data_IF_689107443284
#
_entry.id   IF_689107443284
#
_cell.length_a   1.000
_cell.length_b   1.000
_cell.length_c   1.000
_cell.angle_alpha   90.00
_cell.angle_beta   90.00
_cell.angle_gamma   90.00
#
_symmetry.space_group_name_H-M   'P 1'
#
loop_
_entity.id
_entity.type
_entity.pdbx_description
1 polymer ?
#
# COMPACT_ATOMS: atom_id res chain seq x y z
N UNK A 1 0.09 19.05 -3.09
CA UNK A 1 0.69 18.95 -4.44
C UNK A 1 0.25 17.49 -5.05
N UNK A 2 -0.01 17.02 -6.46
CA UNK A 2 -0.44 16.46 -7.34
C UNK A 2 0.86 15.26 -7.84
N UNK A 3 0.88 14.37 -7.17
CA UNK A 3 1.90 13.61 -7.60
C UNK A 3 1.75 13.05 -9.29
N UNK A 4 2.88 12.92 -9.66
CA UNK A 4 2.69 12.08 -11.08
C UNK A 4 2.55 10.72 -10.66
N UNK A 5 1.71 10.07 -11.71
CA UNK A 5 1.39 9.04 -11.95
C UNK A 5 2.05 8.03 -13.10
N UNK A 6 2.02 6.58 -12.98
CA UNK A 6 2.74 5.76 -13.67
C UNK A 6 1.92 4.55 -13.83
N UNK A 7 1.51 3.94 -15.09
CA UNK A 7 0.55 2.84 -15.35
C UNK A 7 1.66 1.81 -16.48
N UNK A 8 1.33 0.86 -16.41
CA UNK A 8 1.52 -0.71 -16.49
C UNK A 8 0.53 -1.75 -16.68
N UNK A 9 0.03 -2.22 -18.32
CA UNK A 9 -1.22 -2.78 -18.39
C UNK A 9 -0.31 -4.10 -19.29
N UNK A 10 -1.35 -5.35 -18.81
CA UNK A 10 -0.66 -6.61 -19.14
C UNK A 10 -1.94 -7.57 -19.51
N UNK A 11 -1.62 -8.28 -20.18
CA UNK A 11 -2.37 -9.45 -20.11
C UNK A 11 -1.55 -10.74 -18.81
N UNK A 12 -3.03 -10.94 -18.08
CA UNK A 12 -2.59 -11.89 -16.75
C UNK A 12 -1.93 -11.38 -15.93
N UNK A 13 -1.91 -12.27 -14.46
CA UNK A 13 -1.35 -11.62 -13.21
C UNK A 13 0.18 -11.64 -13.69
N UNK A 14 1.07 -12.69 -14.03
CA UNK A 14 2.33 -12.69 -13.58
C UNK A 14 3.07 -11.67 -14.26
N UNK A 15 2.46 -11.15 -15.20
CA UNK A 15 3.02 -9.68 -15.83
C UNK A 15 3.03 -8.41 -14.91
N UNK A 16 1.91 -8.44 -14.69
CA UNK A 16 1.73 -7.65 -13.61
C UNK A 16 2.38 -7.42 -12.03
N UNK A 17 3.20 -8.48 -11.72
CA UNK A 17 3.44 -8.99 -10.49
C UNK A 17 4.98 -8.21 -10.75
N UNK A 18 5.61 -9.05 -11.92
CA UNK A 18 7.17 -8.57 -12.63
C UNK A 18 7.45 -7.04 -12.61
N UNK A 19 6.28 -6.32 -13.43
CA UNK A 19 5.99 -5.23 -13.45
C UNK A 19 6.14 -4.41 -12.24
N UNK A 20 5.32 -4.67 -11.46
CA UNK A 20 5.17 -4.11 -10.08
C UNK A 20 5.98 -3.99 -9.16
N UNK A 21 6.75 -5.07 -9.29
CA UNK A 21 8.08 -5.47 -8.21
C UNK A 21 9.27 -4.45 -8.91
N UNK A 22 9.96 -4.71 -10.78
CA UNK A 22 10.81 -3.34 -10.76
C UNK A 22 10.18 -2.35 -11.11
N UNK A 23 8.81 -1.99 -10.84
CA UNK A 23 8.54 -0.60 -10.98
C UNK A 23 9.20 -0.04 -9.17
N UNK A 24 9.01 -0.84 -8.06
CA UNK A 24 8.92 -0.25 -7.03
C UNK A 24 11.03 -0.23 -6.43
N UNK A 25 11.76 -1.49 -7.64
CA UNK A 25 12.98 -1.56 -7.02
C UNK A 25 14.09 -0.68 -7.82
N UNK A 26 13.08 0.27 -9.52
CA UNK A 26 14.39 1.21 -9.99
C UNK A 26 13.76 2.49 -9.58
N UNK A 27 13.47 3.12 -8.45
CA UNK A 27 12.99 4.28 -8.39
C UNK A 27 12.09 4.54 -6.81
N UNK A 28 12.31 5.54 -6.44
CA UNK A 28 11.22 5.60 -5.01
C UNK A 28 9.88 5.71 -5.62
N UNK A 29 8.72 5.32 -6.07
CA UNK A 29 7.06 5.35 -6.29
C UNK A 29 6.37 4.67 -5.28
N UNK A 30 5.30 4.63 -5.13
CA UNK A 30 4.49 3.87 -4.39
C UNK A 30 3.25 3.26 -5.38
N UNK A 31 3.09 1.80 -5.05
CA UNK A 31 1.78 1.07 -6.05
C UNK A 31 0.41 2.24 -5.14
N UNK A 32 -0.32 2.36 -5.68
CA UNK A 32 -1.45 3.13 -5.56
C UNK A 32 -2.87 2.30 -5.85
N UNK A 33 -2.47 1.11 -6.71
CA UNK A 33 -3.44 0.47 -7.06
C UNK A 33 -3.02 -0.76 -8.18
N UNK A 34 -3.41 -2.09 -7.86
CA UNK A 34 -3.94 -2.54 -9.10
C UNK A 34 -5.13 -2.71 -9.45
N UNK A 35 -5.62 -2.45 -10.78
CA UNK A 35 -6.84 -2.80 -10.85
C UNK A 35 -7.06 -3.64 -12.17
N UNK A 36 -8.06 -4.47 -12.12
CA UNK A 36 -8.74 -6.12 -12.82
C UNK A 36 -9.86 -5.13 -13.56
N UNK A 37 -9.13 -5.58 -15.27
CA UNK A 37 -10.45 -5.62 -16.00
C UNK A 37 -11.03 -6.64 -16.76
N UNK A 38 -12.16 -6.67 -17.12
CA UNK A 38 -12.71 -8.02 -17.79
C UNK A 38 -11.59 -8.70 -18.93
N UNK A 39 -11.46 -10.20 -19.05
CA UNK A 39 -10.75 -10.73 -20.36
C UNK A 39 -9.24 -10.91 -19.39
N UNK A 40 -8.95 -10.90 -17.97
CA UNK A 40 -7.92 -10.88 -17.76
C UNK A 40 -6.75 -9.86 -18.27
N UNK A 41 -6.82 -8.66 -18.40
CA UNK A 41 -6.25 -7.26 -18.25
C UNK A 41 -6.19 -6.57 -17.13
N UNK A 42 -5.03 -6.43 -16.60
CA UNK A 42 -4.19 -6.07 -15.39
C UNK A 42 -3.53 -4.93 -15.64
N UNK A 43 -4.58 -3.82 -14.82
CA UNK A 43 -3.14 -2.55 -14.54
C UNK A 43 -2.24 -2.24 -12.90
N UNK A 44 -1.40 -2.19 -13.70
CA UNK A 44 -0.44 -1.62 -12.25
C UNK A 44 -0.52 0.29 -12.66
N UNK A 45 -1.04 0.83 -11.14
CA UNK A 45 -0.54 2.19 -10.82
C UNK A 45 0.36 2.32 -9.89
N UNK A 46 1.52 3.14 -10.52
CA UNK A 46 2.37 3.86 -9.44
C UNK A 46 1.92 5.31 -9.08
N UNK A 47 2.61 5.79 -7.97
CA UNK A 47 2.87 7.55 -7.87
C UNK A 47 3.98 7.38 -7.71
N UNK A 48 4.59 9.10 -7.62
CA UNK A 48 6.10 9.69 -6.82
C UNK A 48 5.88 11.17 -7.97
N UNK A 49 7.05 11.57 -7.61
CA UNK A 49 7.88 12.42 -8.87
C UNK A 49 8.18 12.14 -9.93
N UNK A 50 7.91 12.89 -10.77
CA UNK A 50 7.77 12.47 -12.62
C UNK A 50 9.19 12.01 -13.27
N UNK A 51 10.42 12.17 -12.21
CA UNK A 51 11.12 11.58 -12.71
C UNK A 51 11.68 10.12 -12.55
N UNK A 52 10.91 9.82 -11.15
CA UNK A 52 10.94 8.68 -10.17
C UNK A 52 9.83 7.71 -10.98
N UNK A 53 8.78 8.16 -11.51
CA UNK A 53 7.87 8.01 -12.43
C UNK A 53 8.33 7.08 -13.82
N UNK A 54 8.99 8.14 -14.44
CA UNK A 54 9.37 7.71 -15.69
C UNK A 54 10.29 6.20 -15.46
N UNK A 55 11.44 6.43 -14.53
CA UNK A 55 12.41 5.50 -14.62
C UNK A 55 11.53 3.91 -14.06
N UNK A 56 10.46 4.51 -13.13
CA UNK A 56 9.79 3.18 -12.68
C UNK A 56 9.01 2.37 -14.01
N UNK A 57 8.02 3.22 -14.83
CA UNK A 57 7.71 2.84 -15.90
C UNK A 57 9.05 2.06 -17.13
N UNK A 58 9.90 2.58 -17.49
CA UNK A 58 10.68 1.98 -18.00
C UNK A 58 11.16 1.01 -17.90
N UNK A 59 11.31 0.57 -16.64
CA UNK A 59 11.74 -0.59 -15.90
C UNK A 59 10.77 -2.19 -15.79
N UNK A 60 9.75 -1.21 -15.53
CA UNK A 60 8.22 -2.30 -14.85
C UNK A 60 8.51 -2.79 -16.74
N UNK A 61 8.11 -1.87 -17.71
CA UNK A 61 7.80 -2.15 -19.13
C UNK A 61 8.86 -3.12 -19.40
N UNK A 62 9.87 -3.52 -19.57
CA UNK A 62 11.24 -4.34 -20.07
C UNK A 62 10.60 -5.74 -18.96
N UNK A 63 10.45 -5.27 -18.16
CA UNK A 63 10.31 -6.48 -17.12
C UNK A 63 8.54 -7.62 -17.28
N UNK A 64 8.21 -6.80 -17.31
CA UNK A 64 6.60 -7.39 -18.29
C UNK A 64 6.49 -7.86 -19.72
N UNK A 65 7.53 -7.09 -20.22
CA UNK A 65 7.44 -7.77 -21.95
C UNK A 65 8.47 -8.79 -21.48
N UNK A 66 9.36 -9.27 -20.76
CA UNK A 66 10.39 -10.48 -20.48
C UNK A 66 8.91 -11.67 -19.97
N UNK A 67 8.41 -11.43 -18.92
CA UNK A 67 7.54 -12.71 -18.27
C UNK A 67 6.21 -12.49 -18.75
N UNK A 68 5.71 -11.78 -19.32
CA UNK A 68 4.22 -11.69 -19.79
C UNK A 68 4.10 -11.15 -21.45
N UNK A 69 2.32 -10.69 -21.51
CA UNK A 69 2.42 -9.97 -22.63
C UNK A 69 2.21 -8.31 -22.20
N UNK A 70 2.73 -7.66 -22.19
CA UNK A 70 2.79 -5.85 -22.05
C UNK A 70 1.55 -5.86 -23.10
N UNK A 71 0.60 -4.91 -22.74
CA UNK A 71 -0.72 -4.46 -23.45
C UNK A 71 -0.56 -2.94 -23.77
N UNK A 72 -0.51 -1.61 -22.78
CA UNK A 72 0.39 -0.57 -22.47
C UNK A 72 1.31 0.02 -21.28
N UNK A 73 1.84 1.11 -21.53
CA UNK A 73 2.76 1.76 -20.47
C UNK A 73 2.43 2.92 -20.65
N UNK A 74 1.87 3.99 -19.86
CA UNK A 74 2.20 5.32 -19.79
C UNK A 74 2.62 6.30 -18.66
N UNK A 75 2.92 7.45 -18.43
CA UNK A 75 3.08 8.06 -17.52
C UNK A 75 2.30 9.76 -17.85
N UNK A 76 1.56 9.80 -16.78
CA UNK A 76 0.63 11.26 -16.54
C UNK A 76 1.80 12.09 -15.68
N UNK A 77 2.34 12.90 -16.20
CA UNK A 77 3.40 13.77 -15.16
C UNK A 77 3.28 14.69 -14.07
N UNK A 78 1.44 15.05 -14.25
CA UNK A 78 0.63 16.12 -13.30
C UNK A 78 -1.02 15.57 -14.13
N UNK A 79 -1.24 14.42 -13.51
CA UNK A 79 -2.75 14.32 -13.43
C UNK A 79 -3.58 14.99 -12.87
N UNK A 80 -5.02 15.68 -13.49
CA UNK A 80 -5.92 16.41 -13.00
C UNK A 80 -6.31 15.53 -11.47
N UNK A 81 -6.56 16.39 -10.31
CA UNK A 81 -7.06 16.47 -9.29
C UNK A 81 -8.41 15.04 -9.76
N UNK A 82 -9.42 15.18 -10.13
CA UNK A 82 -10.13 14.41 -10.46
C UNK A 82 -9.93 13.08 -10.82
N UNK A 83 -9.16 12.65 -12.02
CA UNK A 83 -8.50 11.89 -12.41
C UNK A 83 -7.40 10.79 -11.54
N UNK A 84 -6.80 11.58 -10.21
CA UNK A 84 -6.32 10.97 -9.51
C UNK A 84 -7.27 9.96 -8.47
N UNK A 85 -8.67 10.78 -8.38
CA UNK A 85 -9.63 10.26 -7.28
C UNK A 85 -10.04 9.07 -8.18
N UNK A 86 -10.39 9.17 -9.39
CA UNK A 86 -10.74 7.57 -10.59
C UNK A 86 -10.01 6.46 -9.63
N UNK A 87 -8.36 6.64 -9.40
CA UNK A 87 -7.76 5.56 -9.57
C UNK A 87 -7.70 5.34 -7.54
N UNK A 88 -8.05 5.94 -6.95
CA UNK A 88 -8.14 5.57 -5.74
C UNK A 88 -9.55 4.77 -5.22
N UNK A 89 -10.29 4.61 -6.48
CA UNK A 89 -11.75 4.43 -5.56
C UNK A 89 -12.54 5.06 -4.81
N UNK A 90 -13.75 5.12 -4.43
CA UNK A 90 -14.61 5.61 -3.41
C UNK A 90 -13.42 5.41 -1.82
N UNK A 91 -13.30 6.46 -1.52
CA UNK A 91 -13.00 6.49 0.07
C UNK A 91 -13.72 5.72 0.52
N UNK A 92 -13.36 4.01 1.16
CA UNK A 92 -13.81 3.76 1.84
C UNK A 92 -14.20 4.23 3.26
N UNK A 93 -15.78 4.56 3.55
CA UNK A 93 -15.34 5.25 5.11
C UNK A 93 -14.66 4.66 5.84
N UNK A 94 -13.60 5.27 6.43
CA UNK A 94 -13.39 4.87 7.66
C UNK A 94 -14.29 4.73 9.16
N UNK A 95 -14.60 3.71 9.43
CA UNK A 95 -15.21 3.72 10.47
C UNK A 95 -14.21 4.13 11.71
N UNK A 96 -14.77 4.96 12.26
CA UNK A 96 -13.68 5.43 13.26
C UNK A 96 -14.11 4.36 14.55
N UNK A 97 -12.78 3.82 15.30
CA UNK A 97 -12.83 2.88 15.97
C UNK A 97 -13.91 3.69 17.39
N UNK A 98 -14.98 2.40 17.79
CA UNK A 98 -15.62 2.66 18.79
C UNK A 98 -14.71 2.68 19.96
N UNK A 99 -14.95 4.03 20.59
CA UNK A 99 -14.58 4.96 21.84
C UNK A 99 -15.00 3.37 22.60
N UNK A 100 -14.22 2.57 23.40
CA UNK A 100 -14.83 1.87 24.53
C UNK A 100 -14.42 2.37 25.30
N UNK A 101 -15.99 2.61 26.26
CA UNK A 101 -16.02 3.39 27.78
C UNK A 101 -15.84 2.12 28.28
N UNK A 102 -14.54 2.69 29.24
CA UNK A 102 -14.23 2.30 30.37
C UNK A 102 -14.37 3.24 31.46
N UNK A 103 -15.94 2.99 32.23
CA UNK A 103 -15.96 3.37 32.99
C UNK A 103 -16.98 2.62 33.95
N UNK A 104 -16.45 1.76 34.68
CA UNK A 104 -17.28 1.76 36.24
C UNK A 104 -16.28 0.85 37.41
N UNK A 105 -16.13 1.44 38.33
CA UNK A 105 -16.09 1.01 39.81
C UNK A 105 -14.85 0.69 40.44
N UNK A 106 -14.53 1.81 41.24
CA UNK A 106 -14.85 1.93 42.94
C UNK A 106 -13.55 0.73 43.73
N UNK A 107 -12.51 1.70 43.93
CA UNK A 107 -12.44 1.30 45.81
C UNK A 107 -12.78 0.88 46.39
N UNK A 108 -11.66 -0.26 47.28
CA UNK A 108 -11.72 -0.71 48.82
C UNK A 108 -10.15 -0.69 49.17
N UNK A 109 -9.93 -0.23 50.06
CA UNK A 109 -8.51 0.18 50.94
C UNK A 109 -8.26 -1.06 51.50
N UNK A 110 -7.14 -1.33 51.94
CA UNK A 110 -6.35 -1.35 53.06
C UNK A 110 -6.78 -3.03 53.81
N UNK A 111 -6.07 -4.23 54.76
CA UNK A 111 -5.61 -3.93 56.00
C UNK A 111 -4.45 -5.28 55.53
N UNK A 112 -2.94 -4.87 56.47
CA UNK A 112 -1.80 -5.64 56.58
C UNK A 112 -1.96 -6.71 57.22
N UNK A 113 -0.84 -7.56 56.72
CA UNK A 113 0.16 -8.61 57.35
C UNK A 113 1.06 -9.11 57.02
N UNK A 114 2.22 -8.67 57.56
CA UNK A 114 3.69 -9.64 56.97
C UNK A 114 3.47 -10.34 58.43
N UNK A 115 4.39 -11.69 58.73
CA UNK A 115 5.90 -11.50 57.99
C UNK A 115 6.90 -13.12 58.09
N UNK A 116 7.74 -12.67 57.42
CA UNK A 116 9.02 -13.86 57.42
C UNK A 116 8.96 -15.69 56.87
N UNK A 117 9.90 -15.78 56.21
CA UNK A 117 11.23 -16.20 56.87
C UNK A 117 11.87 -16.44 55.43
N UNK A 118 13.05 -15.97 55.56
CA UNK A 118 13.79 -16.16 55.06
C UNK A 118 15.36 -17.82 55.35
N UNK A 119 15.04 -18.63 54.44
CA UNK A 119 16.13 -19.50 54.01
C UNK A 119 16.29 -19.94 52.56
N UNK A 120 17.64 -19.52 52.30
CA UNK A 120 19.22 -19.70 52.99
C UNK A 120 19.83 -21.13 51.89
N UNK A 121 20.19 -20.34 51.07
CA UNK A 121 21.76 -21.49 50.32
C UNK A 121 22.13 -22.53 50.31
N UNK A 122 21.83 -23.04 48.97
CA UNK A 122 22.58 -23.70 47.67
C UNK A 122 23.04 -23.76 46.67
#
# INVERSE_FOLDING_TARGET
MSSAIGMIETKGLVGSYEAADAMIKASDVTIVKQEFVDGGIVTIVVKGDVGSVQAAVEAGKAAAMRVGELLGAHVIPRPDEEVFQMIKGPEASKKKPATTTASTRAKKTADTTSPTDNRGDA
#
